data_IF_518593875027
#
_entry.id   IF_518593875027
#
_cell.length_a   1.000
_cell.length_b   1.000
_cell.length_c   1.000
_cell.angle_alpha   90.00
_cell.angle_beta   90.00
_cell.angle_gamma   90.00
#
_symmetry.space_group_name_H-M   'P 1'
#
loop_
_entity.id
_entity.type
_entity.pdbx_description
1 polymer ?
#
# COMPACT_ATOMS: atom_id res chain seq x y z
N UNK A 1 -27.57 -37.40 8.85
CA UNK A 1 -26.17 -36.40 8.60
C UNK A 1 -26.34 -35.26 8.38
N UNK A 2 -25.74 -34.47 9.73
CA UNK A 2 -25.75 -33.24 9.70
C UNK A 2 -24.25 -32.90 8.17
N UNK A 3 -24.91 -31.85 7.36
CA UNK A 3 -24.34 -31.35 6.69
C UNK A 3 -23.46 -30.45 7.09
N UNK A 4 -21.94 -31.14 7.24
CA UNK A 4 -20.78 -30.04 7.42
C UNK A 4 -20.87 -29.07 6.77
N UNK A 5 -21.37 -27.76 6.94
CA UNK A 5 -21.07 -26.29 6.34
C UNK A 5 -19.80 -26.18 5.84
N UNK A 6 -19.01 -25.86 4.75
CA UNK A 6 -18.09 -26.21 4.69
C UNK A 6 -17.66 -24.15 4.90
N UNK A 7 -16.72 -24.00 5.61
CA UNK A 7 -16.48 -23.06 5.84
C UNK A 7 -16.07 -21.91 4.61
N UNK A 8 -17.06 -20.72 4.13
CA UNK A 8 -16.94 -19.85 3.19
C UNK A 8 -15.97 -18.67 4.04
N UNK A 9 -15.09 -18.83 3.24
CA UNK A 9 -14.18 -17.92 2.94
C UNK A 9 -14.26 -16.50 1.98
N UNK A 10 -14.19 -15.61 2.37
CA UNK A 10 -14.58 -14.24 1.76
C UNK A 10 -13.58 -13.76 0.60
N UNK A 11 -14.51 -13.63 -0.28
CA UNK A 11 -13.27 -12.70 -1.78
C UNK A 11 -11.90 -12.27 -1.04
N UNK A 12 -11.16 -12.27 -1.64
CA UNK A 12 -9.72 -11.64 -1.19
C UNK A 12 -10.26 -9.94 -1.41
N UNK A 13 -9.76 -9.41 -0.82
CA UNK A 13 -10.06 -7.77 -1.05
C UNK A 13 -8.44 -7.55 -1.12
N UNK A 14 -8.32 -7.49 -2.18
CA UNK A 14 -6.63 -6.47 -2.88
C UNK A 14 -6.54 -5.46 -2.05
N UNK A 15 -7.64 -4.65 -1.99
CA UNK A 15 -7.37 -3.06 -1.45
C UNK A 15 -6.71 -3.21 0.11
N UNK A 16 -7.37 -4.47 1.19
CA UNK A 16 -7.15 -4.17 2.35
C UNK A 16 -6.49 -5.38 2.86
N UNK A 17 -5.65 -6.26 2.23
CA UNK A 17 -5.24 -7.42 2.75
C UNK A 17 -5.68 -8.22 3.96
N UNK A 18 -4.72 -6.88 4.73
CA UNK A 18 -5.56 -7.20 6.42
C UNK A 18 -6.47 -7.36 6.83
N UNK A 19 -7.58 -6.47 6.39
CA UNK A 19 -8.75 -6.63 6.42
C UNK A 19 -9.64 -7.75 6.08
N UNK A 20 -9.13 -8.39 5.18
CA UNK A 20 -9.25 -9.66 4.69
C UNK A 20 -9.10 -10.67 5.59
N UNK A 21 -7.57 -10.85 6.03
CA UNK A 21 -7.23 -11.92 6.93
C UNK A 21 -8.31 -11.64 8.27
N UNK A 22 -8.68 -10.62 8.82
CA UNK A 22 -9.70 -10.67 10.00
C UNK A 22 -11.06 -10.97 10.02
N UNK A 23 -11.24 -10.74 8.54
CA UNK A 23 -12.85 -11.47 7.89
C UNK A 23 -12.45 -12.91 8.11
N UNK A 24 -11.47 -13.79 7.84
CA UNK A 24 -11.39 -14.56 7.28
C UNK A 24 -11.34 -15.38 9.01
N UNK A 25 -10.61 -15.07 9.96
CA UNK A 25 -10.51 -15.57 11.51
C UNK A 25 -11.56 -15.56 11.62
N UNK A 26 -12.57 -14.60 11.61
CA UNK A 26 -14.03 -14.67 12.03
C UNK A 26 -14.69 -15.74 11.80
N UNK A 27 -14.53 -16.28 10.07
CA UNK A 27 -15.36 -17.33 9.82
C UNK A 27 -14.49 -18.89 10.25
N UNK A 28 -13.28 -18.55 10.66
CA UNK A 28 -12.86 -19.90 11.49
C UNK A 28 -13.53 -19.82 12.65
N UNK A 29 -13.28 -18.94 13.27
CA UNK A 29 -14.21 -18.93 14.56
C UNK A 29 -15.49 -19.07 14.57
N UNK A 30 -16.42 -19.30 13.79
CA UNK A 30 -17.72 -19.45 13.68
C UNK A 30 -17.80 -20.86 12.87
N UNK A 31 -16.59 -21.43 12.87
CA UNK A 31 -16.81 -22.89 12.21
C UNK A 31 -17.85 -23.71 12.63
N UNK A 32 -18.54 -24.49 11.78
CA UNK A 32 -19.35 -25.69 12.73
C UNK A 32 -19.22 -27.01 12.00
N UNK A 33 -19.10 -28.25 12.98
CA UNK A 33 -19.31 -28.12 14.22
C UNK A 33 -18.64 -27.22 15.60
N UNK A 34 -17.36 -27.34 15.13
CA UNK A 34 -16.62 -26.85 16.26
C UNK A 34 -15.21 -25.75 14.87
N UNK A 35 -14.78 -24.72 15.64
CA UNK A 35 -13.69 -23.58 15.45
C UNK A 35 -12.57 -24.12 14.88
N UNK A 36 -12.23 -23.60 13.61
CA UNK A 36 -10.81 -24.24 13.12
C UNK A 36 -9.93 -23.22 13.90
N UNK A 37 -8.78 -23.61 14.80
CA UNK A 37 -8.01 -23.31 15.58
C UNK A 37 -6.72 -23.82 14.69
N UNK A 38 -5.99 -24.68 14.42
CA UNK A 38 -5.30 -25.83 13.16
C UNK A 38 -4.39 -24.73 12.59
N UNK A 39 -2.91 -24.15 12.53
CA UNK A 39 -2.80 -23.44 11.59
C UNK A 39 -2.40 -24.05 10.23
N UNK A 40 -2.36 -25.32 10.38
CA UNK A 40 -2.26 -25.85 9.00
C UNK A 40 -3.56 -26.00 8.05
N UNK A 41 -4.56 -26.12 8.88
CA UNK A 41 -5.91 -25.95 8.27
C UNK A 41 -6.47 -24.40 7.80
N UNK A 42 -6.00 -23.53 8.61
CA UNK A 42 -6.64 -22.19 8.50
C UNK A 42 -5.53 -21.81 6.60
N UNK A 43 -4.17 -22.65 6.84
CA UNK A 43 -3.56 -21.97 5.82
C UNK A 43 -3.80 -22.71 4.64
N UNK A 44 -4.36 -23.93 4.77
CA UNK A 44 -5.18 -24.88 3.38
C UNK A 44 -6.49 -23.99 2.77
N UNK A 45 -7.30 -23.56 4.37
CA UNK A 45 -8.42 -22.81 3.48
C UNK A 45 -8.01 -21.31 2.73
N UNK A 46 -6.76 -20.49 3.36
CA UNK A 46 -6.58 -19.36 2.96
C UNK A 46 -5.96 -19.68 1.20
N UNK A 47 -5.15 -20.39 1.27
CA UNK A 47 -4.55 -20.89 0.37
C UNK A 47 -5.34 -21.16 -1.06
N UNK A 48 -6.17 -21.72 -0.76
CA UNK A 48 -7.41 -22.49 -1.81
C UNK A 48 -8.12 -21.21 -2.43
N UNK A 49 -8.24 -19.81 -1.84
CA UNK A 49 -8.99 -19.11 -2.27
C UNK A 49 -8.05 -17.57 -2.28
N UNK A 50 -6.92 -17.60 -2.39
CA UNK A 50 -6.17 -16.90 -3.24
C UNK A 50 -5.95 -16.91 -4.53
N UNK A 51 -6.17 -15.28 -5.44
CA UNK A 51 -5.95 -15.37 -6.57
C UNK A 51 -4.77 -15.54 -6.87
N UNK A 52 -4.44 -16.29 -8.11
CA UNK A 52 -3.15 -16.80 -8.87
C UNK A 52 -1.69 -15.63 -8.72
N UNK A 53 -2.51 -14.60 -9.00
CA UNK A 53 -1.77 -12.98 -8.86
C UNK A 53 -1.06 -12.69 -7.30
N UNK A 54 -1.94 -13.11 -6.90
CA UNK A 54 -1.98 -12.80 -5.34
C UNK A 54 -0.67 -14.16 -4.46
N UNK A 55 -1.04 -15.28 -4.85
CA UNK A 55 -0.56 -16.37 -4.89
C UNK A 55 0.64 -16.47 -5.23
N UNK A 56 1.21 -16.34 -5.99
CA UNK A 56 2.82 -15.49 -6.86
C UNK A 56 3.23 -14.50 -6.49
N UNK A 57 3.10 -13.69 -5.46
CA UNK A 57 3.87 -12.43 -4.77
C UNK A 57 4.26 -13.39 -3.22
N UNK A 58 3.78 -14.88 -2.96
CA UNK A 58 4.41 -15.33 -1.63
C UNK A 58 4.29 -17.22 -1.98
N UNK A 59 4.74 -16.87 -3.14
CA UNK A 59 5.00 -18.26 -3.76
C UNK A 59 5.84 -19.19 -3.42
N UNK A 60 7.15 -18.63 -3.21
CA UNK A 60 8.17 -19.37 -1.97
C UNK A 60 7.97 -19.85 -0.61
N UNK A 61 6.86 -19.63 0.28
CA UNK A 61 6.03 -19.72 1.17
C UNK A 61 5.24 -20.72 0.95
N UNK A 62 4.38 -20.84 -0.18
CA UNK A 62 3.59 -21.44 -0.40
C UNK A 62 3.88 -23.14 -0.85
N UNK A 63 5.37 -23.05 -1.11
CA UNK A 63 6.42 -23.90 -1.41
C UNK A 63 6.79 -24.86 -0.77
N UNK A 64 7.30 -23.71 0.14
CA UNK A 64 8.16 -23.96 1.49
C UNK A 64 7.52 -24.16 2.89
N UNK A 65 6.50 -24.12 3.25
CA UNK A 65 5.51 -23.57 4.52
C UNK A 65 6.21 -23.87 5.61
N UNK A 66 5.70 -22.92 7.18
CA UNK A 66 6.29 -23.04 8.15
C UNK A 66 6.16 -24.22 8.60
N UNK A 67 6.76 -25.12 9.52
CA UNK A 67 6.18 -26.44 9.89
C UNK A 67 5.79 -26.21 11.39
N UNK A 68 5.79 -24.82 12.00
CA UNK A 68 4.80 -24.76 13.21
C UNK A 68 3.75 -24.12 13.08
N UNK A 69 3.72 -23.10 12.09
CA UNK A 69 2.60 -21.93 12.07
C UNK A 69 2.50 -21.22 10.56
N UNK A 70 2.12 -22.45 9.53
CA UNK A 70 2.12 -21.61 8.26
C UNK A 70 1.03 -20.31 7.91
N UNK A 71 0.21 -20.44 9.10
CA UNK A 71 -0.92 -19.68 8.62
C UNK A 71 -0.22 -17.80 9.14
N UNK A 72 0.23 -18.03 10.07
CA UNK A 72 0.69 -16.81 10.82
C UNK A 72 1.67 -16.29 9.48
N UNK A 73 2.41 -17.25 9.29
CA UNK A 73 3.96 -16.54 8.59
C UNK A 73 2.96 -16.10 7.33
N UNK A 74 2.53 -17.01 6.58
CA UNK A 74 1.96 -16.71 5.16
C UNK A 74 0.42 -15.57 5.49
N UNK A 75 -0.14 -15.14 6.56
CA UNK A 75 -0.51 -13.72 6.92
C UNK A 75 0.31 -12.24 6.49
N UNK A 76 1.51 -12.66 7.49
CA UNK A 76 2.42 -11.60 7.93
C UNK A 76 3.27 -11.49 6.14
N UNK A 77 3.57 -12.13 5.14
CA UNK A 77 3.85 -12.13 4.38
C UNK A 77 3.51 -11.47 3.10
N UNK A 78 2.18 -12.34 3.22
CA UNK A 78 1.28 -11.67 2.05
C UNK A 78 0.96 -10.32 2.05
N UNK A 79 0.99 -9.36 3.69
CA UNK A 79 0.45 -8.20 4.15
C UNK A 79 0.98 -7.19 3.40
N UNK A 80 2.67 -7.85 3.75
CA UNK A 80 4.13 -6.97 3.72
C UNK A 80 3.86 -7.10 2.55
N UNK A 81 3.93 -8.07 1.26
CA UNK A 81 4.72 -7.78 0.19
C UNK A 81 3.61 -7.56 -0.80
N UNK A 82 2.05 -7.65 -0.36
CA UNK A 82 0.91 -6.82 -0.83
C UNK A 82 0.92 -5.64 -1.05
N UNK A 83 1.20 -5.04 0.59
CA UNK A 83 1.68 -3.16 0.44
C UNK A 83 2.78 -3.07 -0.36
N UNK A 84 3.81 -3.81 -0.73
CA UNK A 84 4.90 -3.46 -1.10
C UNK A 84 4.67 -3.61 -2.91
N UNK A 85 4.01 -4.11 -2.69
CA UNK A 85 3.65 -4.32 -4.66
C UNK A 85 2.60 -3.17 -4.83
N UNK A 86 1.78 -2.52 -3.84
CA UNK A 86 0.68 -1.52 -4.18
C UNK A 86 1.57 -0.21 -4.31
N UNK A 87 2.88 -0.22 -3.34
CA UNK A 87 3.97 0.75 -3.02
C UNK A 87 4.07 1.44 -4.66
N UNK A 88 4.76 -0.11 -5.10
CA UNK A 88 5.80 -0.01 -6.29
C UNK A 88 4.68 0.33 -8.02
N UNK A 89 3.60 0.07 -7.44
CA UNK A 89 2.82 0.16 -8.66
C UNK A 89 2.20 1.76 -8.60
N UNK A 90 2.09 2.55 -7.31
CA UNK A 90 1.70 3.59 -7.34
C UNK A 90 2.97 4.91 -7.52
N UNK A 91 4.44 4.11 -6.81
CA UNK A 91 5.60 4.43 -8.18
C UNK A 91 5.88 4.50 -8.95
N UNK A 92 5.41 3.54 -9.96
CA UNK A 92 5.89 3.28 -11.64
C UNK A 92 4.48 4.54 -12.00
N UNK A 93 3.09 4.69 -11.47
CA UNK A 93 2.32 5.20 -12.69
C UNK A 93 2.58 6.36 -12.09
N UNK A 94 3.25 6.99 -11.01
CA UNK A 94 3.51 8.34 -10.69
C UNK A 94 5.40 8.58 -11.44
N UNK A 95 5.52 7.39 -11.65
CA UNK A 95 7.36 8.13 -12.50
C UNK A 95 7.41 8.82 -13.20
N UNK A 96 6.45 9.09 -14.38
CA UNK A 96 6.71 10.50 -15.34
C UNK A 96 6.30 11.96 -14.67
N UNK A 97 5.81 12.07 -13.38
CA UNK A 97 5.30 12.94 -12.90
C UNK A 97 6.46 13.97 -12.20
N UNK A 98 7.05 14.88 -13.12
CA UNK A 98 8.29 15.77 -12.69
C UNK A 98 7.75 16.71 -12.52
N UNK A 99 8.45 18.03 -11.14
CA UNK A 99 7.90 19.77 -11.03
C UNK A 99 8.03 20.63 -12.31
N UNK A 100 9.20 20.68 -12.74
CA UNK A 100 9.48 20.99 -14.42
C UNK A 100 9.41 22.17 -13.67
N UNK A 101 8.70 23.03 -14.80
CA UNK A 101 8.32 24.53 -14.84
C UNK A 101 7.05 24.96 -13.93
N UNK A 102 5.87 23.51 -13.39
CA UNK A 102 5.05 23.73 -12.96
C UNK A 102 4.91 24.11 -11.26
N UNK A 103 3.75 24.44 -11.22
CA UNK A 103 3.41 25.24 -9.34
C UNK A 103 3.29 23.72 -8.77
N UNK A 104 4.19 23.30 -7.81
CA UNK A 104 4.09 22.31 -6.62
C UNK A 104 2.45 21.85 -6.57
N UNK A 105 1.46 22.96 -6.16
CA UNK A 105 0.17 22.82 -6.30
C UNK A 105 -0.56 21.97 -7.71
N UNK A 106 -0.05 22.28 -8.61
CA UNK A 106 -0.46 21.67 -9.97
C UNK A 106 0.11 20.42 -9.70
N UNK A 107 1.55 20.18 -9.89
CA UNK A 107 1.61 19.01 -9.71
C UNK A 107 1.02 17.76 -8.75
N UNK A 108 1.23 18.30 -7.42
CA UNK A 108 0.34 17.59 -6.63
C UNK A 108 -1.12 17.22 -6.87
N UNK A 109 -1.94 18.09 -7.65
CA UNK A 109 -3.21 17.69 -8.12
C UNK A 109 -3.29 16.68 -9.56
N UNK A 110 -2.49 16.70 -10.27
CA UNK A 110 -1.56 16.00 -11.83
C UNK A 110 -1.29 14.29 -10.43
N UNK A 111 -0.96 14.06 -9.58
CA UNK A 111 -0.30 13.00 -8.58
C UNK A 111 -2.06 12.36 -8.43
N UNK A 112 -2.72 13.09 -7.70
CA UNK A 112 -4.01 12.80 -7.27
C UNK A 112 -4.94 12.22 -8.20
N UNK A 113 -5.30 13.22 -9.07
CA UNK A 113 -5.40 12.41 -10.46
C UNK A 113 -5.17 11.10 -10.81
N UNK A 114 -3.98 11.30 -11.28
CA UNK A 114 -3.53 9.92 -11.44
C UNK A 114 -3.70 8.52 -10.71
N UNK A 115 -3.68 8.52 -9.60
CA UNK A 115 -3.71 7.85 -8.25
C UNK A 115 -4.96 7.46 -7.59
N UNK A 116 -6.01 8.50 -8.12
CA UNK A 116 -7.37 8.29 -7.73
C UNK A 116 -8.22 6.58 -7.47
N UNK A 117 -7.25 5.92 -8.64
CA UNK A 117 -8.06 4.53 -8.61
C UNK A 117 -7.36 3.64 -7.43
N UNK A 118 -6.23 4.25 -6.81
CA UNK A 118 -5.23 3.32 -5.99
C UNK A 118 -5.83 3.50 -4.43
N UNK A 119 -6.88 4.21 -4.05
CA UNK A 119 -6.93 4.38 -2.86
C UNK A 119 -5.22 4.82 -1.92
N UNK A 120 -4.58 5.57 -2.48
CA UNK A 120 -3.91 6.00 -2.04
C UNK A 120 -3.57 6.41 -0.24
N UNK A 121 -2.90 5.85 0.39
CA UNK A 121 -2.47 6.91 1.84
C UNK A 121 -2.02 8.11 1.65
N UNK A 122 -2.63 9.31 2.19
CA UNK A 122 -2.13 10.32 2.34
C UNK A 122 -0.57 10.55 2.69
N UNK A 123 -0.43 10.12 3.95
CA UNK A 123 1.25 9.81 4.17
C UNK A 123 2.34 9.37 2.99
N UNK A 124 1.62 8.36 2.28
CA UNK A 124 2.65 8.18 1.47
C UNK A 124 2.54 9.01 -0.24
N UNK A 125 1.48 9.45 -0.36
CA UNK A 125 1.14 10.76 -1.08
C UNK A 125 1.86 11.66 -0.76
N UNK A 126 2.40 11.89 0.21
CA UNK A 126 2.83 13.28 1.00
C UNK A 126 4.73 12.83 1.04
N UNK A 127 4.96 11.79 0.94
CA UNK A 127 6.43 11.10 0.81
C UNK A 127 6.71 11.02 -0.63
N UNK A 128 5.94 10.97 -1.83
CA UNK A 128 5.92 10.81 -2.93
C UNK A 128 6.09 12.07 -3.65
N UNK A 129 5.32 13.55 -3.06
CA UNK A 129 5.27 13.94 -3.36
C UNK A 129 6.86 15.23 -3.23
N UNK A 130 6.91 15.21 -1.93
CA UNK A 130 7.99 15.46 -1.39
C UNK A 130 9.24 15.10 -2.07
N UNK A 131 9.52 13.91 -2.47
CA UNK A 131 10.61 13.30 -3.40
C UNK A 131 10.85 13.92 -4.58
N UNK A 132 9.46 14.88 -5.40
CA UNK A 132 9.41 15.66 -6.45
C UNK A 132 10.03 17.27 -6.14
N UNK A 133 10.21 17.47 -4.92
CA UNK A 133 10.73 18.96 -4.82
C UNK A 133 11.84 19.11 -5.40
N UNK A 134 12.81 19.91 -5.09
CA UNK A 134 13.87 20.50 -5.07
C UNK A 134 14.00 20.09 -3.20
N UNK A 135 15.42 19.86 -3.23
CA UNK A 135 16.07 19.86 -1.66
C UNK A 135 16.43 21.22 -0.86
N UNK A 136 16.02 22.37 -1.32
CA UNK A 136 15.96 22.98 -0.52
C UNK A 136 14.49 23.88 -0.39
N UNK A 137 13.65 23.55 -1.16
CA UNK A 137 12.33 23.76 -0.57
C UNK A 137 12.26 22.44 0.69
N UNK A 138 12.06 21.07 0.35
CA UNK A 138 12.29 19.87 1.51
C UNK A 138 12.96 20.11 2.58
N UNK A 139 14.10 20.77 2.63
CA UNK A 139 14.52 21.42 3.74
C UNK A 139 13.60 21.89 4.96
N UNK A 140 13.41 23.18 3.92
CA UNK A 140 12.11 23.78 4.96
C UNK A 140 11.00 22.94 5.15
N UNK A 141 10.39 22.41 4.00
CA UNK A 141 8.93 21.50 5.03
C UNK A 141 9.15 20.70 5.69
N UNK A 142 10.57 20.13 6.37
CA UNK A 142 11.02 19.07 6.92
C UNK A 142 10.63 19.91 8.71
N UNK A 143 11.20 21.20 8.60
CA UNK A 143 10.91 22.44 10.28
C UNK A 143 9.30 22.48 10.24
N UNK A 144 8.65 22.26 9.56
CA UNK A 144 6.49 22.39 9.47
C UNK A 144 6.09 21.55 10.38
N UNK A 145 5.84 21.58 11.59
CA UNK A 145 5.04 21.20 12.61
C UNK A 145 3.91 20.69 11.82
N UNK A 146 3.30 19.23 12.07
CA UNK A 146 2.05 19.07 11.68
C UNK A 146 1.91 19.18 10.02
N UNK A 147 2.51 18.86 8.86
CA UNK A 147 2.80 19.15 7.62
C UNK A 147 1.80 18.19 7.09
N UNK A 148 0.43 18.67 6.35
CA UNK A 148 -0.27 17.77 5.76
C UNK A 148 0.25 17.91 4.25
N UNK A 149 -1.00 17.34 3.86
CA UNK A 149 0.10 17.12 1.90
C UNK A 149 -0.57 18.59 1.14
N UNK A 150 -1.72 19.21 1.85
CA UNK A 150 -1.68 20.60 1.15
C UNK A 150 -1.23 21.44 1.96
N UNK A 151 -0.97 21.41 3.00
CA UNK A 151 -0.39 22.47 3.35
C UNK A 151 1.66 22.68 2.64
N UNK A 152 1.90 21.35 2.72
CA UNK A 152 3.27 20.88 1.96
C UNK A 152 3.22 21.85 0.33
N UNK A 153 2.05 21.47 -0.50
CA UNK A 153 1.84 22.42 -1.57
C UNK A 153 1.92 23.76 -1.94
N UNK A 154 0.66 24.27 -0.96
CA UNK A 154 0.92 25.63 -0.09
C UNK A 154 2.21 26.99 -0.25
N UNK A 155 2.64 25.79 1.05
CA UNK A 155 4.26 25.92 1.64
C UNK A 155 5.18 25.99 0.58
N UNK A 156 5.31 25.24 -0.15
CA UNK A 156 6.23 24.94 -1.85
C UNK A 156 6.10 25.99 -2.89
N UNK A 157 4.70 26.29 -3.13
CA UNK A 157 4.15 27.10 -3.94
C UNK A 157 4.95 28.35 -3.53
N UNK A 158 4.71 29.26 -2.44
CA UNK A 158 5.42 30.17 -2.30
C UNK A 158 6.95 30.59 -1.98
N UNK A 159 7.14 28.84 -1.89
CA UNK A 159 8.97 29.25 -1.45
C UNK A 159 9.70 28.85 -3.16
N UNK A 160 8.59 28.96 -3.79
CA UNK A 160 9.08 28.80 -5.15
C UNK A 160 8.85 30.03 -5.63
N UNK A 161 7.95 31.10 -5.56
CA UNK A 161 7.95 32.04 -6.11
C UNK A 161 9.03 33.41 -5.58
N UNK A 162 8.98 32.78 -4.53
CA UNK A 162 9.76 33.64 -3.74
C UNK A 162 11.65 33.30 -3.82
N UNK A 163 11.82 31.97 -4.36
CA UNK A 163 12.91 31.55 -4.58
C UNK A 163 13.55 32.25 -6.11
N UNK A 164 14.50 33.47 -6.04
CA UNK A 164 14.86 33.58 -7.73
C UNK A 164 15.00 32.23 -8.40
N UNK A 165 14.63 32.47 -9.74
CA UNK A 165 15.15 31.33 -10.93
C UNK A 165 16.59 31.00 -11.10
N UNK A 166 17.33 30.36 -10.09
CA UNK A 166 19.07 29.90 -10.47
C UNK A 166 18.55 29.18 -11.85
N UNK A 167 18.63 29.77 -12.47
CA UNK A 167 18.88 29.22 -13.90
C UNK A 167 20.01 28.79 -14.28
N UNK A 168 20.08 27.13 -13.77
CA UNK A 168 21.56 26.88 -14.12
C UNK A 168 21.36 27.03 -15.89
N UNK A 169 22.66 27.83 -16.01
CA UNK A 169 23.30 28.30 -16.90
C UNK A 169 24.46 27.20 -17.16
N UNK A 170 24.06 26.08 -17.97
CA UNK A 170 24.65 25.16 -18.71
C UNK A 170 25.68 26.27 -19.42
N UNK A 171 26.65 26.20 -19.67
CA UNK A 171 27.54 26.78 -20.45
C UNK A 171 28.01 25.81 -21.22
#
# INVERSE_FOLDING_TARGET
MSEVGAVQIPVYNRSDPALWFIMCESTFKLAVPKPITESVTKFNYVVSHLPPEVASLVSDILMNPDATDPYSHLKTELINRAGESSQQEIRQLLSGEELGTRKPSELLRNMKRRAETLKVPETFMLELFLQRLPTSVQIILAAVIDLTLDKAAEISDRILEVTPVLMEIHV
#
